data_IF_757611852680
#
_entry.id   IF_757611852680
#
_cell.length_a   1.000
_cell.length_b   1.000
_cell.length_c   1.000
_cell.angle_alpha   90.00
_cell.angle_beta   90.00
_cell.angle_gamma   90.00
#
_symmetry.space_group_name_H-M   'P 1'
#
loop_
_entity.id
_entity.type
_entity.pdbx_description
1 polymer ?
#
# COMPACT_ATOMS: atom_id res chain seq x y z
N UNK A 1 8.79 5.38 -11.71
CA UNK A 1 7.82 3.96 -11.16
C UNK A 1 8.20 3.76 -9.19
N UNK A 2 9.95 3.91 -8.94
CA UNK A 2 10.17 3.72 -7.47
C UNK A 2 9.39 5.35 -6.91
N UNK A 3 9.80 6.27 -7.27
CA UNK A 3 9.66 7.27 -6.64
C UNK A 3 8.02 7.31 -6.05
N UNK A 4 7.38 7.13 -6.99
CA UNK A 4 5.91 6.57 -6.89
C UNK A 4 5.51 5.43 -5.60
N UNK A 5 6.40 4.57 -5.31
CA UNK A 5 6.20 3.54 -4.58
C UNK A 5 7.10 4.12 -2.98
N UNK A 6 7.84 5.06 -2.96
CA UNK A 6 8.63 5.75 -2.06
C UNK A 6 7.60 6.86 -1.85
N UNK A 7 7.15 7.53 -2.24
CA UNK A 7 5.67 8.88 -1.77
C UNK A 7 4.31 8.03 -1.38
N UNK A 8 4.24 6.66 -1.62
CA UNK A 8 3.57 6.04 -1.38
C UNK A 8 3.73 5.39 0.31
N UNK A 9 4.99 5.22 0.52
CA UNK A 9 5.20 4.22 1.65
C UNK A 9 5.09 5.76 2.58
N UNK A 10 6.11 6.97 2.50
CA UNK A 10 6.02 7.96 3.57
C UNK A 10 4.74 8.64 3.94
N UNK A 11 3.75 8.72 3.03
CA UNK A 11 2.55 9.07 3.34
C UNK A 11 1.65 7.89 3.81
N UNK A 12 1.76 6.41 3.43
CA UNK A 12 1.30 5.60 4.38
C UNK A 12 1.63 5.43 5.97
N UNK A 13 2.64 5.60 5.98
CA UNK A 13 3.12 5.80 6.95
C UNK A 13 2.77 6.97 8.36
N UNK A 14 2.31 8.15 7.71
CA UNK A 14 2.41 9.36 8.26
C UNK A 14 1.15 9.42 8.77
N UNK A 15 0.18 8.31 7.24
CA UNK A 15 -1.25 8.59 7.76
C UNK A 15 -1.68 7.31 8.98
N UNK A 16 -0.77 6.10 9.08
CA UNK A 16 -0.79 4.84 10.35
C UNK A 16 -0.52 5.90 11.33
N UNK A 17 0.74 6.77 11.30
CA UNK A 17 1.00 7.22 12.69
C UNK A 17 0.32 8.26 13.58
N UNK A 18 -0.57 8.77 12.24
CA UNK A 18 -1.53 9.78 12.75
C UNK A 18 -2.71 9.33 13.16
N UNK A 19 -3.26 8.07 12.56
CA UNK A 19 -4.25 7.35 13.17
C UNK A 19 -4.03 6.79 14.90
N UNK A 20 -2.90 5.84 14.84
CA UNK A 20 -2.65 5.48 15.72
C UNK A 20 -2.46 6.36 17.48
N UNK A 21 -1.60 7.65 16.69
CA UNK A 21 -1.90 8.73 17.96
C UNK A 21 -3.39 9.26 18.33
N UNK A 22 -4.10 9.69 17.49
CA UNK A 22 -5.57 9.43 17.45
C UNK A 22 -6.34 8.56 18.23
N UNK A 23 -5.95 6.98 18.21
CA UNK A 23 -6.31 6.47 18.73
C UNK A 23 -5.97 6.00 20.54
N UNK A 24 -4.61 5.98 20.49
CA UNK A 24 -3.91 5.77 21.71
C UNK A 24 -4.30 7.07 22.76
N UNK A 25 -3.65 8.10 22.01
CA UNK A 25 -4.02 9.96 22.66
C UNK A 25 -2.86 9.84 23.14
N UNK A 26 -1.60 9.01 23.19
CA UNK A 26 -0.50 9.40 23.77
C UNK A 26 0.50 9.23 22.83
N UNK A 27 2.05 9.33 23.48
CA UNK A 27 3.56 9.79 22.82
C UNK A 27 3.66 8.56 21.90
N UNK A 28 3.16 7.16 22.78
CA UNK A 28 4.19 6.13 22.62
C UNK A 28 3.32 5.34 21.17
N UNK A 29 2.22 5.80 20.44
CA UNK A 29 1.46 5.28 19.41
C UNK A 29 2.47 6.60 18.59
N UNK A 30 2.73 7.48 18.33
CA UNK A 30 3.68 7.82 17.82
C UNK A 30 5.43 7.12 17.09
N UNK A 31 5.83 6.24 18.21
CA UNK A 31 6.69 5.51 18.02
C UNK A 31 6.54 4.57 17.02
N UNK A 32 5.20 3.61 17.23
CA UNK A 32 4.73 2.55 16.59
C UNK A 32 4.89 2.92 15.01
N UNK A 33 3.35 4.13 15.00
CA UNK A 33 3.50 4.57 13.65
C UNK A 33 4.96 4.65 12.50
N UNK A 34 6.36 5.47 13.31
CA UNK A 34 7.61 5.46 12.69
C UNK A 34 8.38 4.05 12.45
N UNK A 35 7.96 3.33 13.62
CA UNK A 35 8.80 1.84 13.34
C UNK A 35 7.81 1.24 12.26
N UNK A 36 6.92 1.12 11.69
CA UNK A 36 6.41 0.82 10.51
C UNK A 36 6.80 1.12 8.95
N UNK A 37 7.78 2.18 8.97
CA UNK A 37 8.36 2.73 8.09
C UNK A 37 9.57 1.74 7.61
N UNK A 38 10.67 1.04 8.39
CA UNK A 38 11.26 -0.02 7.69
C UNK A 38 10.52 -0.58 7.24
N UNK A 39 9.61 -1.26 7.47
CA UNK A 39 8.73 -2.68 7.76
C UNK A 39 7.99 -2.71 5.81
N UNK A 40 7.63 -0.94 5.89
CA UNK A 40 6.96 -0.41 4.81
C UNK A 40 7.94 -0.58 3.66
N UNK A 41 8.81 0.42 3.81
CA UNK A 41 9.94 0.36 2.89
C UNK A 41 10.55 -1.04 2.37
N UNK A 42 10.90 -2.09 3.73
CA UNK A 42 11.52 -3.26 3.21
C UNK A 42 10.09 -4.30 2.70
N UNK A 43 9.24 -4.48 2.88
CA UNK A 43 8.13 -5.26 2.65
C UNK A 43 7.35 -4.65 1.46
N UNK A 44 6.72 -3.26 2.07
CA UNK A 44 5.84 -3.02 0.95
C UNK A 44 5.70 -2.54 -0.40
N UNK A 45 7.03 -1.96 -0.70
CA UNK A 45 7.89 -1.48 -1.84
C UNK A 45 7.89 -2.60 -2.58
N UNK A 46 8.35 -3.89 -2.41
CA UNK A 46 8.81 -4.75 -2.97
C UNK A 46 7.55 -5.67 -3.24
N UNK A 47 6.19 -5.80 -2.34
CA UNK A 47 4.88 -6.04 -2.95
C UNK A 47 4.39 -5.64 -3.80
N UNK A 48 4.33 -4.44 -3.71
CA UNK A 48 4.01 -3.07 -4.75
C UNK A 48 4.66 -3.14 -5.87
N UNK A 49 5.59 -3.62 -6.13
CA UNK A 49 6.48 -3.85 -7.54
C UNK A 49 5.98 -5.14 -8.03
N UNK A 50 6.19 -6.22 -7.40
CA UNK A 50 5.73 -7.21 -7.53
C UNK A 50 4.44 -7.59 -8.19
N UNK A 51 3.67 -6.76 -7.39
CA UNK A 51 1.96 -6.85 -7.75
C UNK A 51 1.62 -6.14 -9.19
N UNK A 52 2.14 -4.77 -9.19
CA UNK A 52 2.14 -4.00 -10.54
C UNK A 52 2.97 -4.90 -11.73
N UNK A 53 4.24 -5.92 -10.96
CA UNK A 53 4.41 -7.20 -12.10
C UNK A 53 3.26 -8.53 -12.62
N UNK A 54 2.81 -8.38 -11.67
CA UNK A 54 1.71 -9.56 -11.70
C UNK A 54 0.37 -9.20 -12.43
N UNK A 55 -0.21 -8.12 -12.15
CA UNK A 55 -1.05 -7.28 -12.41
C UNK A 55 -1.02 -6.81 -14.27
N UNK A 56 -0.62 -6.38 -14.55
CA UNK A 56 -0.27 -5.93 -16.08
C UNK A 56 -0.85 -6.15 -16.78
N UNK A 57 -1.50 -7.97 -16.46
CA UNK A 57 -2.86 -8.17 -17.78
C UNK A 57 -3.89 -8.29 -17.56
N UNK A 58 -4.16 -7.45 -16.73
CA UNK A 58 -5.49 -7.02 -16.03
C UNK A 58 -5.63 -5.75 -16.22
N UNK A 59 -7.22 -5.06 -16.63
CA UNK A 59 -7.23 -3.69 -17.04
C UNK A 59 -8.48 -3.34 -16.14
N UNK A 60 -8.35 -1.82 -15.39
CA UNK A 60 -9.53 -1.50 -15.09
C UNK A 60 -9.52 -2.10 -13.27
N UNK A 61 -11.02 -1.78 -13.23
CA UNK A 61 -11.36 -2.42 -11.86
C UNK A 61 -11.01 -3.62 -11.33
N UNK A 62 -10.42 -4.93 -12.46
CA UNK A 62 -9.90 -6.24 -12.14
C UNK A 62 -8.59 -6.39 -11.90
N UNK A 63 -7.89 -5.39 -12.09
CA UNK A 63 -6.49 -4.77 -12.25
C UNK A 63 -6.34 -4.48 -10.70
N UNK A 64 -7.22 -3.35 -9.89
CA UNK A 64 -7.27 -2.67 -8.93
C UNK A 64 -7.72 -3.75 -7.70
N UNK A 65 -8.85 -4.83 -7.80
CA UNK A 65 -8.85 -6.06 -7.11
C UNK A 65 -7.51 -6.74 -6.94
N UNK A 66 -6.91 -7.08 -7.76
CA UNK A 66 -6.32 -8.17 -7.84
C UNK A 66 -5.02 -7.90 -6.98
N UNK A 67 -4.67 -6.31 -7.51
CA UNK A 67 -3.42 -5.68 -6.78
C UNK A 67 -3.77 -5.27 -5.06
N UNK A 68 -4.94 -5.34 -4.41
CA UNK A 68 -5.60 -4.92 -3.49
C UNK A 68 -5.13 -6.77 -2.49
N UNK A 69 -6.18 -7.26 -3.43
CA UNK A 69 -5.71 -8.95 -2.90
C UNK A 69 -4.20 -9.47 -2.19
N UNK A 70 -3.39 -8.90 -3.18
CA UNK A 70 -1.65 -9.45 -3.32
C UNK A 70 -1.24 -8.44 -2.31
N UNK A 71 -1.54 -7.10 -2.17
CA UNK A 71 -0.99 -6.11 -1.43
C UNK A 71 -1.14 -6.81 0.30
N UNK A 72 -2.64 -7.03 0.41
CA UNK A 72 -3.05 -7.83 1.47
C UNK A 72 -2.73 -9.01 1.99
N UNK A 73 -2.83 -10.14 1.46
CA UNK A 73 -1.96 -11.40 1.13
C UNK A 73 -0.77 -11.32 1.45
N UNK A 74 -0.06 -10.95 0.58
CA UNK A 74 1.11 -10.71 1.49
C UNK A 74 1.65 -10.16 2.51
N UNK A 75 1.11 -8.60 3.04
CA UNK A 75 1.04 -8.39 4.35
C UNK A 75 0.70 -9.62 5.59
N UNK A 76 -0.56 -10.35 5.25
CA UNK A 76 -0.53 -11.22 6.12
C UNK A 76 -0.17 -12.51 6.01
N UNK A 77 0.82 -12.36 5.29
CA UNK A 77 1.71 -13.92 4.78
C UNK A 77 3.32 -13.29 5.56
N UNK A 78 3.32 -12.11 5.34
CA UNK A 78 4.57 -11.60 6.35
C UNK A 78 4.35 -11.75 7.76
N UNK A 79 3.36 -11.32 8.56
CA UNK A 79 2.78 -11.28 9.90
C UNK A 79 2.70 -13.00 10.49
N UNK A 80 2.21 -13.90 9.69
CA UNK A 80 1.86 -15.04 9.66
C UNK A 80 3.46 -15.64 10.41
N UNK A 81 4.26 -15.12 9.30
CA UNK A 81 5.71 -15.82 9.02
C UNK A 81 6.39 -15.26 9.95
N UNK A 82 6.28 -14.14 10.34
CA UNK A 82 7.51 -13.77 11.57
C UNK A 82 6.74 -14.47 13.56
N UNK A 83 5.56 -14.22 13.32
CA UNK A 83 4.59 -14.85 14.40
C UNK A 83 5.10 -16.51 14.59
N UNK A 84 5.40 -17.42 13.71
CA UNK A 84 5.73 -18.47 13.52
C UNK A 84 7.32 -18.75 13.92
N UNK A 85 7.92 -17.47 13.51
CA UNK A 85 9.26 -17.63 13.39
C UNK A 85 9.28 -17.23 15.17
N UNK A 86 8.79 -16.16 15.64
CA UNK A 86 9.17 -15.64 16.35
C UNK A 86 8.63 -16.76 17.94
N UNK A 87 8.09 -17.85 17.34
CA UNK A 87 7.44 -18.84 18.63
C UNK A 87 6.21 -18.31 19.23
N UNK A 88 5.44 -17.16 18.63
CA UNK A 88 4.06 -16.95 19.34
C UNK A 88 3.19 -18.34 19.22
N UNK A 89 1.86 -18.35 19.54
CA UNK A 89 1.53 -19.53 20.17
C UNK A 89 0.97 -20.33 19.07
N UNK A 90 1.35 -21.82 19.58
CA UNK A 90 1.08 -23.09 18.48
C UNK A 90 -0.35 -23.22 18.07
N UNK A 91 -1.05 -22.17 18.93
CA UNK A 91 -2.78 -22.11 18.67
C UNK A 91 -2.98 -20.95 17.67
N UNK A 92 -2.40 -20.97 15.91
CA UNK A 92 -3.01 -20.22 15.05
C UNK A 92 -4.82 -20.25 14.83
N UNK A 93 -5.84 -19.76 15.99
CA UNK A 93 -6.84 -19.41 15.44
C UNK A 93 -6.91 -18.45 15.19
N UNK A 94 -8.43 -18.69 13.99
CA UNK A 94 -8.71 -16.75 13.15
C UNK A 94 -9.21 -16.16 14.21
N UNK A 95 -9.52 -16.23 15.78
CA UNK A 95 -9.50 -15.32 16.69
C UNK A 95 -8.34 -14.60 17.16
N UNK A 96 -7.23 -15.62 17.37
CA UNK A 96 -6.12 -14.91 17.81
C UNK A 96 -5.60 -14.22 16.76
N UNK A 97 -5.52 -14.53 15.19
CA UNK A 97 -5.04 -13.73 14.49
C UNK A 97 -6.09 -12.41 14.25
N UNK A 98 -7.48 -12.36 14.81
CA UNK A 98 -8.25 -11.01 14.31
C UNK A 98 -7.79 -10.42 15.58
N UNK A 99 -7.98 -10.73 16.97
CA UNK A 99 -7.18 -9.95 18.28
C UNK A 99 -5.38 -9.53 17.96
N UNK A 100 -5.04 -9.76 17.46
CA UNK A 100 -3.82 -9.41 17.32
C UNK A 100 -3.42 -8.07 16.65
N UNK A 101 -3.18 -7.34 17.99
CA UNK A 101 -2.92 -5.69 17.35
C UNK A 101 -1.86 -5.70 15.98
N UNK A 102 -0.68 -6.16 16.09
CA UNK A 102 0.28 -6.40 14.51
C UNK A 102 -0.59 -6.88 13.56
N UNK A 103 -1.18 -7.95 13.79
CA UNK A 103 -2.09 -8.50 12.57
C UNK A 103 -2.65 -7.20 11.80
N UNK A 104 -3.66 -6.85 12.47
CA UNK A 104 -4.48 -5.56 12.09
C UNK A 104 -3.93 -4.63 11.56
N UNK A 105 -2.81 -3.91 12.47
CA UNK A 105 -1.61 -3.39 11.70
C UNK A 105 -1.47 -3.26 10.34
N UNK A 106 -0.79 -4.46 10.48
CA UNK A 106 -0.33 -5.01 8.91
C UNK A 106 -1.56 -4.79 8.23
N UNK A 107 -2.31 -5.37 8.15
CA UNK A 107 -3.40 -5.61 7.30
C UNK A 107 -4.12 -3.84 6.90
N UNK A 108 -4.24 -3.13 7.82
CA UNK A 108 -4.84 -1.84 7.67
C UNK A 108 -3.40 -1.02 7.19
N UNK A 109 -2.35 -1.16 7.18
CA UNK A 109 -1.22 -0.78 6.87
C UNK A 109 -0.96 -1.28 4.98
N UNK A 110 -0.94 -2.10 4.93
CA UNK A 110 -1.13 -3.15 3.47
C UNK A 110 -1.69 -2.00 2.71
N UNK A 111 -3.31 -1.89 3.28
CA UNK A 111 -4.61 -1.47 2.53
C UNK A 111 -3.84 0.10 2.09
N UNK A 112 -3.90 0.82 3.45
CA UNK A 112 -3.41 2.46 2.58
C UNK A 112 -2.23 2.20 2.07
N UNK A 113 -1.04 1.90 2.09
CA UNK A 113 0.04 1.42 1.02
C UNK A 113 -0.81 1.58 -0.10
N UNK A 114 -1.56 -0.32 -0.62
CA UNK A 114 -1.94 0.07 -1.63
C UNK A 114 -3.36 1.10 -2.30
N UNK A 115 -3.90 1.90 -1.45
CA UNK A 115 -4.54 3.23 -1.57
C UNK A 115 -3.86 4.09 -2.04
N UNK A 116 -2.86 4.51 -1.65
CA UNK A 116 -1.79 5.48 -1.64
C UNK A 116 -0.86 5.32 -3.45
N UNK A 117 -0.37 4.04 -3.56
CA UNK A 117 -0.13 3.88 -4.73
C UNK A 117 -1.04 4.00 -6.04
N UNK A 118 -2.04 3.42 -6.05
CA UNK A 118 -3.11 3.72 -6.44
C UNK A 118 -3.45 4.97 -6.99
N UNK A 119 -3.51 5.79 -6.09
CA UNK A 119 -4.17 6.84 -5.74
C UNK A 119 -3.01 7.98 -7.06
N UNK A 120 -1.80 7.43 -6.37
CA UNK A 120 -1.03 8.61 -7.04
C UNK A 120 -0.74 8.37 -8.55
N UNK A 121 -0.54 6.78 -8.62
CA UNK A 121 -0.97 6.27 -10.25
C UNK A 121 -1.97 7.05 -11.22
N UNK A 122 -3.53 6.65 -10.52
CA UNK A 122 -4.84 7.42 -11.17
C UNK A 122 -4.17 8.83 -11.43
N UNK A 123 -3.60 9.66 -10.60
CA UNK A 123 -3.78 11.16 -10.62
C UNK A 123 -2.59 11.41 -11.59
N UNK A 124 -1.22 10.48 -11.67
CA UNK A 124 -0.62 10.62 -12.55
C UNK A 124 -0.37 10.35 -13.73
N UNK A 125 -2.09 9.25 -13.83
CA UNK A 125 -2.63 8.94 -15.20
C UNK A 125 -2.88 9.87 -16.24
N UNK A 126 -3.91 10.55 -15.26
CA UNK A 126 -4.90 11.31 -15.48
C UNK A 126 -4.23 12.58 -15.87
N UNK A 127 -2.77 13.16 -15.55
CA UNK A 127 -2.18 14.11 -15.66
C UNK A 127 -1.77 13.91 -17.31
N UNK A 128 -1.53 12.55 -17.51
CA UNK A 128 -0.42 12.40 -18.46
C UNK A 128 -1.40 12.17 -19.62
N UNK A 129 -2.73 11.75 -19.71
CA UNK A 129 -3.61 11.78 -20.57
C UNK A 129 -4.43 13.04 -20.87
N UNK A 130 -4.16 13.96 -20.21
CA UNK A 130 -4.61 15.32 -20.45
C UNK A 130 -3.36 16.12 -21.76
N UNK A 131 -2.10 15.76 -20.90
CA UNK A 131 -1.00 16.30 -21.89
C UNK A 131 -1.54 15.88 -23.30
N UNK A 132 -1.34 14.21 -23.32
CA UNK A 132 -1.78 13.96 -24.78
C UNK A 132 -2.80 14.65 -25.40
N UNK A 133 -4.09 14.39 -25.21
CA UNK A 133 -5.13 15.12 -25.47
C UNK A 133 -4.94 16.60 -25.76
N UNK A 134 -4.16 17.77 -24.85
CA UNK A 134 -3.90 18.51 -25.47
C UNK A 134 -3.07 18.61 -26.53
N UNK A 135 -1.66 18.15 -26.30
CA UNK A 135 -1.05 17.69 -27.20
C UNK A 135 -1.34 17.56 -28.85
N UNK A 136 -2.24 16.55 -29.01
CA UNK A 136 -3.10 16.04 -30.20
C UNK A 136 -4.29 16.75 -30.99
N UNK A 137 -4.60 17.88 -30.02
CA UNK A 137 -5.76 18.70 -30.21
C UNK A 137 -4.63 20.11 -31.03
N UNK A 138 -3.46 20.15 -30.50
CA UNK A 138 -2.55 21.41 -31.09
C UNK A 138 -2.12 20.58 -32.14
N UNK A 139 -2.11 19.14 -32.58
CA UNK A 139 -1.29 19.23 -33.86
C UNK A 139 -2.82 18.92 -34.78
N UNK A 140 -3.72 18.61 -34.22
CA UNK A 140 -5.20 18.91 -35.04
C UNK A 140 -5.08 20.01 -35.37
N UNK A 141 -5.23 20.61 -34.48
CA UNK A 141 -5.77 22.46 -34.81
C UNK A 141 -4.59 23.56 -35.79
N UNK A 142 -3.25 22.38 -36.06
CA UNK A 142 -2.23 22.89 -37.21
C UNK A 142 -2.89 22.03 -38.59
N UNK A 143 -3.79 21.47 -38.96
CA UNK A 143 -4.49 20.84 -39.89
C UNK A 143 -5.49 21.71 -40.64
N UNK A 144 -5.25 22.83 -40.48
CA UNK A 144 -5.94 23.79 -40.99
C UNK A 144 -4.76 24.16 -42.60
#
# INVERSE_FOLDING_TARGET
>A
MIGRKISAAILTVAITTFLMFLLDGTGASLFIGVYSLPIVLLYGIPTSIISDGLTKRFSGITQKIVSLFLHTSSSVLFIILALVILGFPKDFSIYYLISNFFFLLAVVSSILVWLMDEGIKSTLCLKSKGKVLFYLNKLGNMRL
#
